data_IF_878446613038
#
_entry.id   IF_878446613038
#
_cell.length_a   1.000
_cell.length_b   1.000
_cell.length_c   1.000
_cell.angle_alpha   90.00
_cell.angle_beta   90.00
_cell.angle_gamma   90.00
#
_symmetry.space_group_name_H-M   'P 1'
#
loop_
_entity.id
_entity.type
_entity.pdbx_description
1 polymer ?
#
# COMPACT_ATOMS: atom_id res chain seq x y z
N UNK A 1 11.11 -19.66 5.13
CA UNK A 1 12.56 -20.15 5.95
C UNK A 1 13.92 -18.53 5.78
N UNK A 2 13.48 -18.04 7.14
CA UNK A 2 14.62 -17.25 7.38
C UNK A 2 16.31 -17.02 6.95
N UNK A 3 16.60 -16.40 6.89
CA UNK A 3 17.75 -15.68 6.39
C UNK A 3 18.44 -14.69 7.29
N UNK A 4 19.44 -14.48 7.62
CA UNK A 4 20.04 -13.62 8.37
C UNK A 4 20.89 -12.10 7.64
N UNK A 5 20.55 -11.22 7.97
CA UNK A 5 21.69 -9.57 6.93
C UNK A 5 22.18 -9.45 8.33
N UNK A 6 23.57 -8.65 8.14
CA UNK A 6 23.54 -7.90 9.17
C UNK A 6 23.83 -6.16 8.98
N UNK A 7 23.07 -5.30 9.81
CA UNK A 7 23.21 -4.20 9.95
C UNK A 7 23.82 -3.60 10.77
N UNK A 8 23.89 -2.37 10.54
CA UNK A 8 24.66 -1.04 11.78
C UNK A 8 23.84 -0.78 12.92
N UNK A 9 23.88 -0.63 13.74
CA UNK A 9 23.56 -0.24 14.97
C UNK A 9 22.33 1.21 14.79
N UNK A 10 23.28 2.05 14.22
CA UNK A 10 22.37 3.62 13.84
C UNK A 10 21.14 2.34 12.75
N UNK A 11 21.17 1.49 12.30
CA UNK A 11 20.14 1.45 10.95
C UNK A 11 18.49 0.58 11.79
N UNK A 12 19.65 -0.59 12.84
CA UNK A 12 18.86 -0.94 13.72
C UNK A 12 17.85 0.26 14.99
N UNK A 13 17.81 1.48 15.06
CA UNK A 13 17.63 2.38 15.84
C UNK A 13 16.43 3.17 14.64
N UNK A 14 16.87 3.31 13.62
CA UNK A 14 15.69 4.01 12.73
C UNK A 14 14.64 3.39 12.39
N UNK A 15 15.31 1.91 11.95
CA UNK A 15 13.77 0.74 11.48
C UNK A 15 12.64 1.07 13.25
N UNK A 16 13.68 0.96 14.05
CA UNK A 16 12.54 1.02 15.27
C UNK A 16 11.60 2.37 15.61
N UNK A 17 12.54 3.42 14.93
CA UNK A 17 11.56 4.25 14.85
C UNK A 17 10.59 4.30 13.83
N UNK A 18 10.69 4.01 12.50
CA UNK A 18 10.04 3.73 11.90
C UNK A 18 8.78 2.55 12.08
N UNK A 19 8.63 2.03 12.95
CA UNK A 19 7.43 0.94 13.51
C UNK A 19 6.17 1.62 13.58
N UNK A 20 5.32 1.23 13.03
CA UNK A 20 3.51 1.89 12.92
C UNK A 20 3.02 1.28 14.23
N UNK A 21 3.63 0.45 15.11
CA UNK A 21 3.14 -0.48 16.24
C UNK A 21 3.91 -1.27 17.02
N UNK A 22 3.98 -1.50 17.86
CA UNK A 22 5.28 -2.20 19.10
C UNK A 22 5.67 -3.45 18.51
N UNK A 23 4.56 -4.52 17.73
CA UNK A 23 4.60 -5.78 17.54
C UNK A 23 4.64 -5.43 16.13
N UNK A 24 5.44 -4.36 15.37
CA UNK A 24 5.53 -4.47 13.55
C UNK A 24 6.97 -5.03 13.52
N UNK A 25 7.01 -6.69 12.76
CA UNK A 25 8.75 -7.20 12.25
C UNK A 25 9.33 -5.54 12.00
N UNK A 26 10.89 -6.24 11.96
CA UNK A 26 11.46 -5.38 11.01
C UNK A 26 11.64 -5.81 9.52
N UNK A 27 11.22 -6.74 9.53
CA UNK A 27 10.92 -7.66 8.11
C UNK A 27 9.91 -6.63 7.20
N UNK A 28 8.93 -6.92 7.93
CA UNK A 28 7.34 -5.78 7.61
C UNK A 28 7.71 -4.77 7.15
N UNK A 29 8.53 -4.06 8.30
CA UNK A 29 8.87 -2.67 8.21
C UNK A 29 10.24 -2.39 6.76
N UNK A 30 10.75 -3.55 6.45
CA UNK A 30 11.71 -3.29 5.16
C UNK A 30 11.48 -3.40 4.09
N UNK A 31 9.89 -4.27 4.17
CA UNK A 31 9.16 -4.36 2.93
C UNK A 31 8.44 -3.20 2.47
N UNK A 32 7.67 -2.68 3.33
CA UNK A 32 6.57 -1.46 3.59
C UNK A 32 7.76 -0.31 2.69
N UNK A 33 8.87 -0.16 3.20
CA UNK A 33 10.33 0.69 2.82
C UNK A 33 10.55 0.27 1.20
N UNK A 34 10.29 -0.91 1.08
CA UNK A 34 10.84 -1.22 -0.11
C UNK A 34 9.98 -1.73 -1.18
N UNK A 35 8.23 -1.32 -0.78
CA UNK A 35 7.49 -1.22 -1.85
C UNK A 35 7.39 0.03 -2.82
N UNK A 36 7.76 1.28 -2.55
CA UNK A 36 8.09 2.63 -3.22
C UNK A 36 8.42 2.11 -4.56
N UNK A 37 9.83 1.08 -4.58
CA UNK A 37 10.73 0.77 -5.54
C UNK A 37 10.37 0.20 -6.57
N UNK A 38 9.53 -0.50 -5.88
CA UNK A 38 8.87 -2.08 -6.75
C UNK A 38 7.76 -1.65 -7.88
N UNK A 39 8.05 -2.20 -8.95
CA UNK A 39 6.85 -2.51 -10.22
C UNK A 39 5.65 -2.87 -9.89
N UNK A 40 4.23 -2.07 -9.81
CA UNK A 40 2.74 -2.38 -9.81
C UNK A 40 3.03 -3.96 -10.27
N UNK A 41 2.19 -4.62 -9.75
CA UNK A 41 1.82 -5.95 -10.45
C UNK A 41 0.92 -5.70 -11.41
N UNK A 42 0.44 -6.45 -12.46
CA UNK A 42 0.28 -6.51 -13.30
C UNK A 42 -1.38 -6.74 -13.33
N UNK A 43 -1.90 -7.18 -12.17
CA UNK A 43 -3.13 -7.35 -11.69
C UNK A 43 -3.26 -5.75 -11.28
N UNK A 44 -2.86 -5.00 -10.16
CA UNK A 44 -2.86 -3.48 -9.98
C UNK A 44 -2.52 -2.50 -11.45
N UNK A 45 -2.15 -3.20 -12.38
CA UNK A 45 -1.77 -2.19 -13.57
C UNK A 45 -3.66 -2.03 -14.00
N UNK A 46 -3.65 -3.62 -14.68
CA UNK A 46 -5.03 -4.08 -15.02
C UNK A 46 -6.16 -3.29 -14.71
N UNK A 47 -6.32 -2.67 -13.17
CA UNK A 47 -7.26 -2.42 -12.05
C UNK A 47 -7.52 -1.36 -12.54
N UNK A 48 -5.95 -0.85 -12.67
CA UNK A 48 -5.55 0.77 -13.04
C UNK A 48 -6.48 1.52 -14.13
N UNK A 49 -6.19 0.64 -15.38
CA UNK A 49 -6.68 0.54 -16.52
C UNK A 49 -8.16 0.72 -16.85
N UNK A 50 -8.89 -0.51 -16.13
CA UNK A 50 -9.98 -0.72 -16.18
C UNK A 50 -10.79 0.62 -14.97
N UNK A 51 -10.25 0.89 -13.97
CA UNK A 51 -10.68 2.17 -13.51
C UNK A 51 -10.80 3.65 -14.45
N UNK A 52 -9.43 3.50 -14.96
CA UNK A 52 -9.75 4.89 -15.95
C UNK A 52 -10.49 4.64 -16.83
N UNK A 53 -11.01 3.62 -17.78
CA UNK A 53 -11.86 3.64 -18.32
C UNK A 53 -13.17 4.12 -17.97
N UNK A 54 -13.48 3.36 -16.73
CA UNK A 54 -15.11 3.52 -15.74
C UNK A 54 -15.22 5.17 -16.22
N UNK A 55 -13.98 5.75 -15.22
CA UNK A 55 -13.87 7.23 -15.31
C UNK A 55 -14.34 7.87 -16.43
N UNK A 56 -13.58 7.30 -17.22
CA UNK A 56 -14.07 8.26 -18.83
C UNK A 56 -15.17 8.56 -19.09
N UNK A 57 -15.82 6.85 -18.83
CA UNK A 57 -16.91 6.35 -19.23
C UNK A 57 -18.12 6.87 -18.25
N UNK A 58 -17.78 7.68 -17.49
CA UNK A 58 -18.77 8.39 -16.39
C UNK A 58 -19.78 7.00 -15.38
N UNK A 59 -18.55 5.77 -15.20
CA UNK A 59 -19.37 5.27 -14.63
C UNK A 59 -18.71 4.94 -13.27
N UNK A 60 -19.01 6.16 -12.65
CA UNK A 60 -18.38 6.54 -11.07
C UNK A 60 -19.71 7.08 -10.91
N UNK A 61 -19.76 6.90 -8.89
CA UNK A 61 -20.76 7.81 -8.19
C UNK A 61 -20.00 8.84 -7.58
N UNK A 62 -20.40 9.62 -7.29
CA UNK A 62 -20.14 10.74 -6.33
C UNK A 62 -20.70 10.24 -5.03
N UNK A 63 -19.84 10.21 -4.03
CA UNK A 63 -20.44 10.34 -2.48
C UNK A 63 -21.99 10.49 -2.26
N UNK A 64 -22.46 11.78 -2.75
CA UNK A 64 -23.71 12.30 -2.44
C UNK A 64 -24.78 11.36 -3.49
N UNK A 65 -24.46 10.69 -4.44
CA UNK A 65 -25.36 9.69 -5.18
C UNK A 65 -25.04 8.36 -4.76
N UNK A 66 -24.15 7.92 -3.72
CA UNK A 66 -24.44 6.64 -3.11
C UNK A 66 -25.05 6.50 -1.53
N UNK A 67 -24.44 7.94 -1.09
CA UNK A 67 -25.53 8.02 0.00
C UNK A 67 -26.94 8.15 0.00
N UNK A 68 -27.56 8.92 -1.52
CA UNK A 68 -28.86 8.97 -1.57
C UNK A 68 -29.25 7.12 -2.54
N UNK A 69 -28.75 6.41 -3.08
CA UNK A 69 -28.84 4.47 -3.30
C UNK A 69 -28.87 4.14 -2.17
N UNK A 70 -28.07 4.46 -1.27
CA UNK A 70 -27.99 3.58 0.23
C UNK A 70 -29.13 4.44 1.02
N UNK A 71 -29.83 5.52 0.82
CA UNK A 71 -30.51 5.63 2.15
C UNK A 71 -30.51 6.61 2.93
N UNK A 72 -28.93 6.78 2.71
CA UNK A 72 -28.25 7.45 4.21
C UNK A 72 -27.86 9.20 3.85
#
# INVERSE_FOLDING_TARGET
MATTIQISQKLVKELKDRKLYDKESYEEVIWDLLEDTMELSEETKKHIEKSRKDFKNGRTYSHEQVKKELGL
#
